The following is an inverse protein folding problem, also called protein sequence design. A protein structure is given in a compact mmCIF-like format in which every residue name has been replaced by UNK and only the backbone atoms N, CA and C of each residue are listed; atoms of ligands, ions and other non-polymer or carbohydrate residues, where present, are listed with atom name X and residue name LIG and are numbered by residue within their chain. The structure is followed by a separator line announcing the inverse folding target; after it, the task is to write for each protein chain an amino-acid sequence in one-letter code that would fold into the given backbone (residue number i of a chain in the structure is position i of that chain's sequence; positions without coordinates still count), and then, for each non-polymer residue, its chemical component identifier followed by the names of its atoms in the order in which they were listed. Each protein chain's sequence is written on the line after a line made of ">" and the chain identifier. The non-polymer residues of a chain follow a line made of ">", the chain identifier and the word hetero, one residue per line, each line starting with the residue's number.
data_IF_881379145099
#
_entry.id   IF_881379145099
#
_cell.length_a   1.000
_cell.length_b   1.000
_cell.length_c   1.000
_cell.angle_alpha   90.00
_cell.angle_beta   90.00
_cell.angle_gamma   90.00
#
_symmetry.space_group_name_H-M   'P 1'
#
loop_
_entity.id
_entity.type
_entity.pdbx_description
1 polymer ?
#
# COMPACT_ATOMS: atom_id res chain seq x y z
N UNK A 1 -18.88 4.54 1.35
CA UNK A 1 -16.93 3.99 1.40
C UNK A 1 -17.46 2.35 0.90
N UNK A 2 -17.42 1.80 0.06
CA UNK A 2 -18.11 0.81 -0.75
C UNK A 2 -16.48 -0.35 -0.36
N UNK A 3 -16.65 -0.86 0.85
CA UNK A 3 -15.76 -2.10 1.57
C UNK A 3 -15.86 -3.25 0.78
N UNK A 4 -15.74 -4.73 0.42
CA UNK A 4 -15.21 -5.67 0.48
C UNK A 4 -16.19 -6.45 1.68
N UNK A 5 -16.96 -6.95 0.72
CA UNK A 5 -18.23 -8.05 1.89
C UNK A 5 -17.32 -9.28 2.39
N UNK A 6 -17.24 -9.70 4.20
CA UNK A 6 -16.63 -10.73 4.59
C UNK A 6 -16.44 -11.97 3.26
N UNK A 7 -17.63 -12.20 2.63
CA UNK A 7 -17.20 -13.39 1.72
C UNK A 7 -16.46 -13.01 0.66
N UNK A 8 -16.66 -11.74 -0.46
CA UNK A 8 -15.42 -11.40 -0.93
C UNK A 8 -13.93 -11.89 -0.64
N UNK A 9 -14.08 -11.35 0.83
CA UNK A 9 -12.64 -11.33 1.39
C UNK A 9 -11.99 -12.34 1.63
N UNK A 10 -13.34 -13.24 1.97
CA UNK A 10 -12.67 -15.02 2.18
C UNK A 10 -12.60 -15.79 1.67
N UNK A 11 -13.32 -15.23 0.18
CA UNK A 11 -13.17 -16.41 -1.37
C UNK A 11 -12.07 -16.04 -2.05
N UNK A 12 -11.61 -14.50 -2.42
CA UNK A 12 -10.80 -14.17 -3.09
C UNK A 12 -9.37 -13.66 -2.90
N UNK A 13 -9.25 -12.91 -1.53
CA UNK A 13 -8.46 -12.44 -0.91
C UNK A 13 -7.49 -12.96 -0.16
N UNK A 14 -8.50 -13.31 0.94
CA UNK A 14 -7.90 -14.14 2.50
C UNK A 14 -7.07 -15.08 1.75
N UNK A 15 -7.69 -16.02 1.43
CA UNK A 15 -6.67 -17.19 0.43
C UNK A 15 -5.42 -17.02 0.08
N UNK A 16 -5.25 -16.06 -0.89
CA UNK A 16 -3.88 -15.58 -1.31
C UNK A 16 -2.81 -14.98 -0.56
N UNK A 17 -3.58 -14.33 0.71
CA UNK A 17 -3.02 -13.71 1.42
C UNK A 17 -2.17 -15.18 2.75
N UNK A 18 -2.82 -16.13 2.88
CA UNK A 18 -2.64 -17.06 4.43
C UNK A 18 -2.26 -18.46 3.14
N UNK A 19 -2.36 -18.83 2.26
CA UNK A 19 -2.77 -20.33 2.13
C UNK A 19 -1.14 -20.80 1.51
N UNK A 20 -0.45 -19.99 0.86
CA UNK A 20 1.08 -20.81 0.25
C UNK A 20 1.75 -19.33 0.08
N UNK A 21 3.25 -19.51 1.07
CA UNK A 21 4.01 -18.80 1.68
C UNK A 21 4.82 -18.18 0.18
N UNK A 22 4.97 -19.21 -0.75
CA UNK A 22 5.76 -18.91 -2.59
C UNK A 22 4.80 -18.44 -3.47
N UNK A 23 3.33 -18.45 -3.61
CA UNK A 23 2.14 -17.75 -4.40
C UNK A 23 2.41 -16.30 -3.62
N UNK A 24 2.12 -16.41 -2.42
CA UNK A 24 1.82 -15.03 -1.56
C UNK A 24 3.39 -13.85 -2.28
N UNK A 25 4.48 -14.50 -2.12
CA UNK A 25 5.48 -14.03 -1.96
C UNK A 25 6.40 -13.43 -3.78
N UNK A 26 5.49 -14.47 -4.75
CA UNK A 26 5.40 -14.07 -5.92
C UNK A 26 4.41 -12.53 -6.52
N UNK A 27 3.61 -12.92 -5.87
CA UNK A 27 2.34 -12.19 -6.51
C UNK A 27 3.10 -10.20 -5.75
N UNK A 28 3.57 -10.61 -3.90
CA UNK A 28 3.73 -9.36 -3.82
C UNK A 28 5.14 -8.63 -4.38
N UNK A 29 6.21 -9.46 -4.65
CA UNK A 29 7.20 -9.35 -5.26
C UNK A 29 6.71 -8.09 -6.70
N UNK A 30 5.39 -8.67 -7.33
CA UNK A 30 4.70 -7.95 -8.86
C UNK A 30 4.00 -6.38 -8.19
N UNK A 31 3.53 -6.46 -6.67
CA UNK A 31 3.20 -5.40 -6.35
C UNK A 31 4.13 -4.48 -5.76
N UNK A 32 5.19 -4.78 -4.86
CA UNK A 32 6.40 -3.90 -4.74
C UNK A 32 6.59 -2.98 -6.28
N UNK A 33 6.85 -4.07 -6.98
CA UNK A 33 7.44 -3.18 -8.38
C UNK A 33 6.54 -2.17 -9.01
N UNK A 34 4.90 -2.70 -8.57
CA UNK A 34 3.74 -1.40 -9.24
C UNK A 34 3.92 -0.66 -8.24
N UNK A 35 4.27 -0.37 -6.83
CA UNK A 35 4.68 0.47 -5.92
C UNK A 35 5.68 0.99 -5.86
N UNK A 36 7.05 0.46 -6.40
CA UNK A 36 7.95 1.62 -6.53
C UNK A 36 8.19 1.88 -8.16
N UNK A 37 7.01 2.20 -9.01
CA UNK A 37 6.74 3.16 -10.11
C UNK A 37 6.30 3.84 -9.91
N UNK A 38 4.78 3.27 -8.98
CA UNK A 38 4.33 4.72 -8.50
C UNK A 38 4.85 6.05 -7.61
N UNK A 39 6.05 4.86 -6.59
CA UNK A 39 6.83 6.22 -5.89
C UNK A 39 7.79 6.93 -6.31
N UNK A 40 8.26 6.25 -8.05
CA UNK A 40 9.19 7.10 -8.53
C UNK A 40 8.16 8.32 -9.45
N UNK A 41 6.71 7.47 -9.49
CA UNK A 41 6.10 8.92 -10.22
C UNK A 41 5.59 10.09 -9.40
N UNK A 42 5.32 9.82 -8.29
CA UNK A 42 4.89 10.65 -7.19
C UNK A 42 6.29 11.34 -6.38
N UNK A 43 7.45 11.12 -6.33
CA UNK A 43 8.28 11.57 -6.52
C UNK A 43 8.67 12.80 -7.60
N UNK A 44 8.47 12.78 -8.81
CA UNK A 44 8.51 13.58 -9.39
C UNK A 44 7.89 14.70 -9.65
N UNK A 45 6.45 14.52 -9.12
CA UNK A 45 5.42 15.35 -8.87
C UNK A 45 5.84 16.34 -8.22
N UNK A 46 5.75 17.64 -8.10
CA UNK A 46 5.91 18.58 -7.25
C UNK A 46 5.09 18.91 -5.84
N UNK A 47 4.22 17.60 -5.80
CA UNK A 47 3.55 17.59 -4.57
C UNK A 47 3.53 16.05 -4.13
N UNK A 48 4.92 15.80 -3.98
CA UNK A 48 5.14 14.33 -3.68
C UNK A 48 4.29 14.29 -2.22
N UNK A 49 3.09 13.39 -2.25
CA UNK A 49 2.70 13.36 -0.92
C UNK A 49 2.59 11.93 -0.46
N UNK A 50 2.83 11.39 0.56
CA UNK A 50 2.09 9.82 0.97
C UNK A 50 1.07 9.46 1.01
N UNK A 51 0.29 10.39 1.25
CA UNK A 51 -1.20 10.56 1.17
C UNK A 51 -1.49 10.01 -0.47
N UNK A 52 -1.19 11.09 -1.12
CA UNK A 52 -1.89 10.28 -2.89
C UNK A 52 -1.07 9.02 -3.33
N UNK A 53 0.05 8.73 -2.81
CA UNK A 53 0.56 7.45 -2.94
C UNK A 53 -0.23 5.98 -2.53
N UNK A 54 -0.07 6.85 -1.21
CA UNK A 54 -1.19 5.42 -0.21
C UNK A 54 -2.90 5.38 -1.26
N UNK A 55 -3.69 6.20 -1.57
CA UNK A 55 -4.70 6.35 -2.32
C UNK A 55 -4.53 5.68 -3.55
N UNK A 56 -3.80 5.86 -4.19
CA UNK A 56 -3.29 5.17 -5.66
C UNK A 56 -3.25 3.84 -5.41
N UNK A 57 -2.32 3.01 -4.35
CA UNK A 57 -2.41 1.90 -4.60
C UNK A 57 -3.56 1.22 -3.94
N UNK A 58 -4.39 1.83 -3.12
CA UNK A 58 -6.16 1.46 -2.63
C UNK A 58 -6.55 1.22 -4.02
N UNK A 59 -6.61 2.44 -4.82
CA UNK A 59 -7.23 2.17 -6.40
C UNK A 59 -6.82 1.36 -7.20
N UNK A 60 -5.17 0.79 -7.22
CA UNK A 60 -4.12 -0.30 -7.69
C UNK A 60 -4.85 -1.53 -7.58
N UNK A 61 -5.14 -1.94 -5.86
CA UNK A 61 -5.71 -3.04 -5.37
C UNK A 61 -7.39 -3.13 -5.99
N UNK A 62 -7.82 -2.15 -6.00
CA UNK A 62 -9.70 -2.42 -6.46
C UNK A 62 -9.72 -2.71 -7.73
N UNK A 63 -8.62 -1.80 -9.00
CA UNK A 63 -9.20 -2.02 -10.05
C UNK A 63 -8.29 -3.66 -10.52
N UNK A 64 -7.17 -3.72 -9.61
CA UNK A 64 -6.51 -5.17 -9.95
C UNK A 64 -7.24 -6.19 -9.94
N UNK A 65 -7.96 -6.37 -8.51
CA UNK A 65 -9.15 -7.39 -8.22
C UNK A 65 -10.37 -7.85 -8.62
N UNK A 66 -10.96 -6.68 -9.36
CA UNK A 66 -12.07 -6.42 -10.56
C UNK A 66 -11.86 -6.90 -11.84
N UNK A 67 -10.48 -6.62 -12.35
CA UNK A 67 -10.67 -7.11 -13.70
C UNK A 67 -9.55 -8.15 -13.47
N UNK A 68 -9.74 -8.88 -12.59
CA UNK A 68 -8.37 -9.97 -12.97
C UNK A 68 -7.27 -10.38 -13.56
N UNK A 69 -6.84 -8.70 -13.93
CA UNK A 69 -5.57 -8.76 -14.60
C UNK A 69 -4.43 -9.98 -13.87
N UNK A 70 -3.69 -10.41 -14.48
CA UNK A 70 -2.70 -11.21 -14.16
C UNK A 70 -1.42 -10.64 -13.91
N UNK A 71 -0.83 -10.25 -12.93
CA UNK A 71 0.44 -8.82 -13.00
C UNK A 71 1.78 -9.72 -13.76
N UNK A 72 1.88 -10.68 -13.95
CA UNK A 72 3.11 -11.55 -14.38
C UNK A 72 2.65 -11.32 -15.77
N UNK A 73 1.44 -11.03 -16.63
CA UNK A 73 1.47 -11.06 -18.53
C UNK A 73 1.19 -9.33 -18.21
N UNK A 74 0.87 -8.57 -17.54
CA UNK A 74 0.79 -7.12 -18.22
C UNK A 74 2.39 -7.05 -18.93
N UNK A 75 1.97 -5.73 -19.92
CA UNK A 75 3.29 -5.50 -20.33
C UNK A 75 3.54 -4.15 -19.63
N UNK A 76 5.01 -4.11 -19.88
CA UNK A 76 5.79 -2.62 -19.26
C UNK A 76 5.36 -1.26 -19.18
N UNK A 77 4.13 -1.35 -20.63
CA UNK A 77 3.53 -0.04 -20.86
C UNK A 77 2.28 0.05 -20.07
N UNK A 78 1.53 -0.87 -19.86
CA UNK A 78 0.33 -1.05 -19.18
C UNK A 78 0.04 -1.07 -17.96
N UNK A 79 1.81 -1.27 -16.89
CA UNK A 79 2.00 -1.17 -15.59
C UNK A 79 2.28 0.26 -15.56
N UNK A 80 3.35 0.83 -16.46
CA UNK A 80 3.27 2.24 -16.37
C UNK A 80 1.87 3.29 -16.35
N UNK A 81 1.24 3.20 -17.58
CA UNK A 81 -0.27 4.08 -17.63
C UNK A 81 -1.27 3.62 -16.39
N UNK A 82 -1.36 2.40 -15.99
CA UNK A 82 -1.81 1.77 -14.55
C UNK A 82 -1.65 2.76 -13.23
N UNK A 83 -0.19 2.78 -13.37
CA UNK A 83 -0.09 3.29 -12.60
C UNK A 83 0.16 4.50 -12.56
N UNK A 84 0.54 5.43 -13.35
CA UNK A 84 0.23 7.02 -14.00
C UNK A 84 -1.08 7.49 -13.84
N UNK A 85 -2.06 6.45 -14.37
CA UNK A 85 -3.30 7.14 -14.42
C UNK A 85 -4.30 6.65 -12.65
N UNK A 86 -3.95 6.07 -12.24
CA UNK A 86 -4.02 5.70 -10.41
C UNK A 86 -3.37 7.13 -9.44
N UNK A 87 -2.30 7.24 -9.96
CA UNK A 87 -1.60 8.66 -9.31
C UNK A 87 -2.50 9.93 -9.67
N UNK A 88 -3.11 10.19 -11.39
CA UNK A 88 -3.62 11.04 -11.85
C UNK A 88 -4.88 10.95 -10.96
N UNK A 89 -5.79 10.32 -10.37
CA UNK A 89 -6.75 10.16 -9.85
C UNK A 89 -6.66 10.53 -8.68
N UNK A 90 -5.85 10.00 -8.04
CA UNK A 90 -5.16 10.05 -6.76
C UNK A 90 -5.16 11.88 -6.07
N UNK A 91 -4.25 12.31 -6.92
CA UNK A 91 -3.92 13.74 -7.14
C UNK A 91 -5.62 14.69 -6.99
N UNK A 92 -6.79 14.13 -8.05
CA UNK A 92 -7.73 14.80 -7.88
C UNK A 92 -8.32 14.74 -6.80
N UNK A 93 -9.04 13.31 -6.51
CA UNK A 93 -9.01 12.92 -4.89
C UNK A 93 -8.81 13.65 -4.13
N UNK A 94 -7.75 14.24 -3.90
CA UNK A 94 -6.91 14.82 -2.76
C UNK A 94 -6.38 16.15 -2.84
N UNK A 95 -7.06 16.94 -3.54
CA UNK A 95 -7.60 18.38 -4.05
C UNK A 95 -5.71 18.41 -4.46
N UNK A 96 -5.21 17.94 -5.03
CA UNK A 96 -3.66 18.05 -5.24
C UNK A 96 -3.65 18.40 -7.05
N UNK A 97 -4.79 19.42 -7.81
CA UNK A 97 -5.04 19.44 -8.97
C UNK A 97 -3.40 18.84 -9.82
N UNK A 98 -2.84 18.24 -11.02
CA UNK A 98 -1.89 19.01 -11.53
C UNK A 98 -2.01 18.57 -13.49
N UNK A 99 -1.66 19.06 -14.14
CA UNK A 99 -2.01 18.56 -15.68
C UNK A 99 -1.83 16.94 -15.85
N UNK A 100 -2.63 16.35 -16.73
CA UNK A 100 -2.15 15.52 -17.31
C UNK A 100 -0.66 15.20 -17.75
N UNK A 101 0.01 16.38 -18.73
CA UNK A 101 0.82 16.27 -19.53
C UNK A 101 1.74 16.27 -18.27
N UNK A 102 2.00 16.38 -17.00
CA UNK A 102 3.07 16.06 -16.18
C UNK A 102 3.20 14.71 -15.73
N UNK A 103 2.32 14.27 -15.71
CA UNK A 103 2.19 12.20 -15.34
C UNK A 103 3.25 11.78 -17.04
N UNK A 104 2.41 12.51 -17.97
CA UNK A 104 2.45 11.77 -19.37
C UNK A 104 3.87 11.75 -20.09
N UNK A 105 4.73 13.16 -19.53
CA UNK A 105 6.06 13.37 -19.78
C UNK A 105 7.24 12.34 -18.78
N UNK A 106 6.39 12.44 -17.12
CA UNK A 106 7.31 11.47 -16.54
C UNK A 106 7.41 9.99 -16.79
N UNK A 107 5.97 9.88 -17.47
CA UNK A 107 6.00 8.31 -18.17
C UNK A 107 6.85 7.86 -19.62
N UNK A 108 6.78 9.04 -20.25
CA UNK A 108 7.76 9.24 -21.48
C UNK A 108 9.25 8.97 -20.92
N UNK A 109 10.02 10.04 -20.34
CA UNK A 109 10.90 10.26 -19.87
C UNK A 109 11.48 8.28 -18.81
N UNK A 110 9.91 7.52 -18.31
CA UNK A 110 10.94 6.23 -17.93
C UNK A 110 10.53 5.62 -19.13
N UNK A 111 10.29 5.57 -20.26
CA UNK A 111 10.30 4.96 -21.58
C UNK A 111 11.77 5.08 -22.42
N UNK A 112 11.59 6.40 -22.21
CA UNK A 112 12.94 6.33 -22.72
C UNK A 112 14.30 5.82 -22.57
N UNK A 113 14.10 5.83 -21.18
CA UNK A 113 15.10 5.12 -20.14
C UNK A 113 14.79 3.68 -20.11
N UNK A 114 14.48 2.76 -20.09
CA UNK A 114 13.60 1.29 -19.85
C UNK A 114 12.81 0.52 -21.04
N UNK A 115 13.04 1.19 -21.95
CA UNK A 115 11.90 0.61 -23.40
C UNK A 115 12.46 1.27 -24.29
N UNK A 116 13.61 1.31 -24.52
CA UNK A 116 14.70 2.60 -25.50
C UNK A 116 13.71 2.29 -27.01
N UNK A 117 13.30 0.95 -27.33
CA UNK A 117 12.83 0.20 -28.57
C UNK A 117 11.62 0.89 -28.61
N UNK A 118 11.06 1.18 -27.77
CA UNK A 118 9.37 1.59 -27.86
C UNK A 118 9.15 2.75 -28.50
N UNK A 119 8.55 2.90 -29.69
CA UNK A 119 8.04 3.96 -30.47
C UNK A 119 7.05 4.78 -30.46
N UNK A 120 6.61 5.28 -29.43
CA UNK A 120 5.46 5.70 -29.07
C UNK A 120 5.18 7.33 -28.64
N UNK A 121 4.29 7.89 -29.26
CA UNK A 121 4.16 9.49 -29.11
C UNK A 121 3.46 9.92 -27.41
N UNK A 122 3.30 11.49 -27.50
CA UNK A 122 2.61 12.10 -26.38
C UNK A 122 1.21 11.94 -26.42
N UNK A 123 0.82 11.92 -27.29
CA UNK A 123 -0.83 11.69 -27.49
C UNK A 123 -1.17 10.45 -27.44
N UNK A 124 -0.72 9.28 -28.08
CA UNK A 124 -1.31 8.45 -27.53
C UNK A 124 -0.85 7.99 -26.15
N UNK A 125 0.06 8.29 -25.37
CA UNK A 125 0.19 7.77 -23.67
C UNK A 125 -0.91 8.36 -23.18
N UNK A 126 -1.46 10.14 -23.37
CA UNK A 126 -1.83 10.85 -22.96
C UNK A 126 -3.51 9.54 -22.82
N UNK A 127 -3.95 9.51 -24.56
CA UNK A 127 -5.29 9.01 -24.58
C UNK A 127 -5.34 7.76 -23.62
N UNK A 128 -4.41 6.67 -23.80
CA UNK A 128 -4.50 5.75 -23.05
C UNK A 128 -4.08 6.10 -21.48
N UNK A 129 -3.78 6.78 -20.88
CA UNK A 129 -3.86 7.59 -19.40
C UNK A 129 -5.54 7.50 -19.15
N UNK A 130 -6.39 8.50 -20.16
CA UNK A 130 -7.63 9.12 -19.93
C UNK A 130 -8.80 7.74 -20.15
N UNK A 131 -7.87 6.65 -20.84
CA UNK A 131 -9.13 5.59 -21.51
C UNK A 131 -9.18 4.31 -19.85
N UNK A 132 -7.75 4.33 -19.56
CA UNK A 132 -7.52 4.12 -18.21
C UNK A 132 -7.88 4.27 -16.79
N UNK A 133 -8.05 5.59 -16.65
CA UNK A 133 -8.53 6.20 -15.52
C UNK A 133 -9.98 6.07 -15.56
N UNK A 134 -10.65 6.04 -16.65
CA UNK A 134 -12.18 5.44 -16.80
C UNK A 134 -12.42 4.11 -16.05
N UNK A 135 -11.50 3.34 -16.70
CA UNK A 135 -11.37 1.78 -16.60
C UNK A 135 -11.69 1.93 -14.70
N UNK A 136 -10.14 2.36 -14.16
CA UNK A 136 -10.19 2.69 -13.01
C UNK A 136 -11.39 3.14 -12.16
N UNK A 137 -12.01 4.46 -12.49
CA UNK A 137 -13.18 4.47 -12.03
C UNK A 137 -14.51 4.04 -11.98
N UNK A 138 -14.59 3.45 -13.04
CA UNK A 138 -15.92 2.65 -12.81
C UNK A 138 -15.41 1.35 -12.05
N UNK A 139 -14.30 0.57 -11.99
CA UNK A 139 -13.88 -0.50 -10.51
C UNK A 139 -13.88 0.51 -9.44
N UNK A 140 -14.14 1.36 -9.39
CA UNK A 140 -14.17 1.99 -7.96
C UNK A 140 -15.72 2.17 -7.67
N UNK A 141 -16.45 2.53 -8.69
CA UNK A 141 -17.90 2.82 -8.46
C UNK A 141 -18.19 4.09 -8.85
N UNK A 142 -17.27 4.93 -9.02
CA UNK A 142 -17.06 6.56 -8.93
C UNK A 142 -17.12 6.71 -7.26
N UNK A 143 -16.32 6.20 -6.59
CA UNK A 143 -16.40 6.62 -4.98
C UNK A 143 -14.71 6.57 -5.02
N UNK A 144 -14.44 7.81 -5.01
CA UNK A 144 -12.92 7.81 -4.75
C UNK A 144 -12.36 8.41 -3.36
N UNK A 145 -13.79 8.51 -2.66
CA UNK A 145 -12.95 9.00 -1.26
C UNK A 145 -12.54 7.73 -0.44
N UNK A 146 -11.55 7.32 0.05
CA UNK A 146 -11.05 6.61 1.24
C UNK A 146 -10.69 7.29 2.28
N UNK A 147 -10.60 6.89 3.28
CA UNK A 147 -10.17 7.10 4.64
C UNK A 147 -9.04 6.54 5.29
N UNK A 148 -8.17 7.32 5.32
CA UNK A 148 -6.84 6.72 5.81
C UNK A 148 -6.41 6.58 6.78
N UNK A 149 -5.71 5.04 7.07
CA UNK A 149 -4.96 4.89 8.70
C UNK A 149 -4.41 6.19 9.50
N UNK A 150 -3.86 6.90 8.70
CA UNK A 150 -2.81 7.76 9.54
C UNK A 150 -3.44 8.58 10.63
N UNK A 151 -4.70 9.25 10.07
CA UNK A 151 -5.66 10.04 10.78
C UNK A 151 -5.67 9.39 12.53
N UNK A 152 -5.90 8.35 12.66
CA UNK A 152 -5.91 7.25 14.08
C UNK A 152 -4.63 7.45 14.64
N UNK A 153 -3.76 7.50 13.81
CA UNK A 153 -2.13 7.57 14.57
C UNK A 153 -1.85 8.95 15.04
N UNK A 154 -2.56 9.89 14.62
CA UNK A 154 -2.54 11.77 14.82
C UNK A 154 -3.20 11.46 16.00
N UNK A 155 -4.10 11.02 16.31
CA UNK A 155 -5.33 11.24 17.18
C UNK A 155 -4.82 10.63 18.87
N UNK A 156 -4.18 9.74 18.76
CA UNK A 156 -3.62 8.65 19.53
C UNK A 156 -2.15 9.33 19.79
N UNK A 157 -1.33 10.50 19.63
CA UNK A 157 -0.25 10.78 19.87
C UNK A 157 -0.10 11.38 21.48
N UNK A 158 -1.43 11.56 21.99
CA UNK A 158 -1.10 12.41 23.60
C UNK A 158 -0.90 11.71 24.53
N UNK A 159 -1.25 9.74 23.99
CA UNK A 159 -1.13 8.36 24.51
C UNK A 159 0.07 8.11 24.51
N UNK A 160 0.79 8.34 23.04
CA UNK A 160 1.96 7.69 22.92
C UNK A 160 2.64 8.66 24.16
N UNK A 161 2.39 9.65 24.28
CA UNK A 161 3.66 10.45 24.99
C UNK A 161 3.27 10.75 26.84
N UNK A 162 2.49 9.72 26.83
CA UNK A 162 1.80 9.70 28.19
C UNK A 162 2.41 8.22 28.61
N UNK A 163 2.98 7.46 27.91
CA UNK A 163 3.47 5.81 28.47
C UNK A 163 4.65 5.83 28.24
N UNK A 164 5.01 6.69 27.38
CA UNK A 164 6.85 6.12 27.16
C UNK A 164 7.67 7.24 26.92
N UNK A 165 9.08 6.89 27.61
CA UNK A 165 10.33 7.95 27.48
C UNK A 165 10.87 8.10 26.14
N UNK A 166 10.13 7.12 24.77
CA UNK A 166 10.47 7.58 23.38
C UNK A 166 9.78 9.11 23.09
N UNK A 167 10.27 9.67 22.05
CA UNK A 167 9.50 10.77 21.74
C UNK A 167 8.57 10.17 20.51
N UNK A 168 7.59 10.58 21.06
CA UNK A 168 6.17 10.61 20.69
C UNK A 168 6.00 10.71 18.59
N UNK A 169 6.86 11.64 18.38
CA UNK A 169 7.28 11.91 17.03
C UNK A 169 8.09 10.33 16.55
N UNK A 170 9.06 10.16 16.77
CA UNK A 170 9.81 8.92 16.13
C UNK A 170 8.34 7.73 16.41
N UNK A 171 7.62 7.42 17.41
CA UNK A 171 6.73 6.17 17.39
C UNK A 171 5.45 6.94 16.12
N UNK A 172 4.93 7.99 15.86
CA UNK A 172 4.58 8.29 14.95
C UNK A 172 4.69 8.25 13.56
N UNK A 173 6.11 8.58 13.24
CA UNK A 173 6.81 8.46 12.40
C UNK A 173 6.79 6.80 11.86
N UNK A 174 7.52 5.92 12.71
CA UNK A 174 7.64 4.63 12.94
C UNK A 174 5.98 4.05 12.47
N UNK A 175 4.92 3.86 13.22
CA UNK A 175 3.82 3.81 12.60
C UNK A 175 3.46 4.24 11.27
N UNK A 176 3.63 5.53 10.61
CA UNK A 176 3.22 5.83 9.32
C UNK A 176 3.89 4.86 8.34
N UNK A 177 5.30 4.41 8.83
CA UNK A 177 6.33 3.83 7.96
C UNK A 177 5.75 2.63 7.59
N UNK A 178 5.35 1.69 9.12
CA UNK A 178 4.21 0.36 8.48
C UNK A 178 3.40 0.37 7.94
N UNK A 179 2.37 1.68 8.38
CA UNK A 179 0.86 1.63 7.81
C UNK A 179 1.12 2.10 5.90
N UNK A 180 2.20 2.61 5.94
CA UNK A 180 2.72 2.68 4.11
C UNK A 180 3.26 1.71 3.77
N UNK A 181 3.77 0.55 4.41
CA UNK A 181 3.98 -0.76 3.93
C UNK A 181 2.77 -1.51 3.86
N UNK A 182 1.67 -1.42 4.93
CA UNK A 182 0.84 -2.02 4.20
C UNK A 182 0.25 -2.19 3.60
N UNK A 183 0.46 -0.67 2.94
CA UNK A 183 -0.98 -0.72 1.56
C UNK A 183 0.49 -1.53 0.16
N UNK A 184 1.28 -2.03 0.68
CA UNK A 184 1.49 -3.54 -0.09
C UNK A 184 -0.05 -4.46 -0.47
N UNK A 185 -0.47 -4.61 0.54
CA UNK A 185 -1.35 -5.86 0.57
C UNK A 185 -3.08 -4.64 0.29
N UNK A 186 -4.09 -5.35 0.03
CA UNK A 186 -5.47 -5.19 -0.62
C UNK A 186 -5.94 -4.62 0.59
N UNK A 187 -5.99 -4.49 1.98
CA UNK A 187 -6.27 -5.19 3.59
C UNK A 187 -7.24 -3.59 3.21
N UNK A 188 -6.73 -2.55 3.03
CA UNK A 188 -7.46 -1.25 3.21
C UNK A 188 -9.02 -1.34 2.32
N UNK A 189 -9.13 -2.76 1.43
CA UNK A 189 -10.53 -3.03 0.74
C UNK A 189 -11.34 -3.70 1.64
N UNK A 190 -11.04 -3.64 3.08
CA UNK A 190 -11.52 -4.82 4.17
C UNK A 190 -11.52 -4.09 5.23
N UNK A 191 -10.58 -3.73 5.84
CA UNK A 191 -10.45 -3.66 7.20
C UNK A 191 -10.92 -2.02 6.99
N UNK A 192 -11.37 -1.48 8.24
CA UNK A 192 -11.75 -0.41 8.66
C UNK A 192 -10.24 0.80 9.05
N UNK A 193 -9.83 1.75 8.35
CA UNK A 193 -8.51 2.49 8.90
C UNK A 193 -7.73 2.20 10.40
N UNK A 194 -9.27 2.27 11.18
CA UNK A 194 -8.40 2.42 12.73
C UNK A 194 -7.94 0.66 13.16
N UNK A 195 -8.64 0.06 12.73
CA UNK A 195 -8.07 -1.19 12.88
C UNK A 195 -6.93 -1.99 12.03
N UNK A 196 -6.53 -1.02 10.60
CA UNK A 196 -5.52 -1.20 10.29
C UNK A 196 -4.36 -0.51 11.08
N UNK A 197 -4.54 0.86 11.57
CA UNK A 197 -3.58 1.65 12.55
C UNK A 197 -3.28 0.76 13.53
N UNK A 198 -4.24 -0.25 14.16
CA UNK A 198 -3.83 -0.60 15.53
C UNK A 198 -3.04 -2.03 15.20
N UNK A 199 -3.15 -2.82 14.24
CA UNK A 199 -2.92 -3.77 13.81
C UNK A 199 -1.25 -3.68 13.11
N UNK A 200 -0.66 -2.15 12.86
CA UNK A 200 0.50 -1.38 12.24
C UNK A 200 1.10 -1.42 13.84
N UNK A 201 0.68 -1.22 14.89
CA UNK A 201 1.07 -0.27 16.49
C UNK A 201 1.62 -1.50 16.71
N UNK A 202 0.59 -3.01 16.74
CA UNK A 202 0.92 -4.50 17.27
C UNK A 202 1.95 -4.73 16.37
N UNK A 203 2.21 -4.49 15.46
CA UNK A 203 3.28 -5.13 14.56
C UNK A 203 4.44 -4.36 14.93
N UNK A 204 4.71 -2.68 14.90
CA UNK A 204 5.94 -2.04 15.44
C UNK A 204 6.00 -2.32 16.79
N UNK A 205 5.11 -2.38 18.43
CA UNK A 205 5.26 -2.78 19.18
C UNK A 205 6.14 -4.24 19.63
N UNK A 206 5.61 -5.08 19.00
CA UNK A 206 6.27 -6.27 18.73
C UNK A 206 8.13 -6.44 17.98
N UNK A 207 7.95 -5.71 17.18
CA UNK A 207 9.21 -5.51 16.22
C UNK A 207 9.95 -4.69 17.17
N UNK A 208 10.03 -3.79 17.76
CA UNK A 208 10.94 -2.71 18.53
C UNK A 208 10.61 -3.20 20.06
N UNK A 209 9.87 -4.13 20.67
CA UNK A 209 9.61 -4.61 21.91
C UNK A 209 9.15 -3.62 22.93
N UNK A 210 8.02 -2.75 22.49
CA UNK A 210 7.41 -2.11 23.40
C UNK A 210 6.77 -2.08 24.09
N UNK A 211 7.25 -2.49 25.31
CA UNK A 211 6.40 -3.16 26.50
C UNK A 211 5.36 -2.24 27.11
N UNK A 212 5.70 -0.97 27.12
CA UNK A 212 4.65 0.09 27.53
C UNK A 212 2.93 0.34 26.79
N UNK A 213 3.29 -0.20 25.66
CA UNK A 213 1.95 -0.06 24.53
C UNK A 213 0.88 -1.07 24.75
N UNK A 214 -0.23 -0.38 25.33
CA UNK A 214 -1.36 -1.38 25.68
C UNK A 214 -2.00 -1.62 23.90
N UNK A 215 -2.16 -2.45 23.66
CA UNK A 215 -3.64 -2.41 22.47
C UNK A 215 -4.83 -2.68 22.64
N UNK A 216 -5.52 -2.68 23.97
CA UNK A 216 -6.56 -2.61 24.84
C UNK A 216 -7.07 -1.10 24.73
N UNK A 217 -5.97 -0.18 24.82
CA UNK A 217 -6.39 1.06 25.24
C UNK A 217 -6.46 1.76 23.97
N UNK A 218 -5.72 1.65 22.62
CA UNK A 218 -5.74 1.68 21.52
C UNK A 218 -7.13 1.40 20.80
N UNK A 219 -7.75 0.12 21.62
CA UNK A 219 -8.96 0.01 21.10
C UNK A 219 -10.18 0.70 21.74
N UNK A 220 -9.91 1.27 22.95
CA UNK A 220 -11.30 2.08 23.58
C UNK A 220 -10.87 3.53 23.04
N UNK A 221 -10.19 3.77 22.36
CA UNK A 221 -9.80 5.40 21.61
C UNK A 221 -10.03 5.26 20.50
N UNK A 222 -10.40 4.29 19.58
CA UNK A 222 -11.00 3.88 18.30
C UNK A 222 -12.74 4.12 18.40
N UNK A 223 -12.98 5.20 16.85
CA UNK A 223 -14.12 5.50 16.58
C UNK A 223 -15.28 4.77 16.30
N UNK A 224 -14.35 3.42 15.75
CA UNK A 224 -15.24 2.36 15.20
C UNK A 224 -14.96 1.07 16.48
N UNK A 225 -16.27 0.24 16.16
CA UNK A 225 -15.90 -1.38 16.81
C UNK A 225 -14.89 -1.92 16.44
N UNK A 226 -13.79 -2.07 16.97
CA UNK A 226 -12.98 -3.37 16.46
C UNK A 226 -12.92 -4.94 17.07
N UNK A 227 -13.24 -5.59 15.92
CA UNK A 227 -13.48 -7.06 16.20
C UNK A 227 -12.03 -7.81 16.35
N UNK A 228 -11.88 -8.73 17.65
CA UNK A 228 -10.49 -9.18 17.97
C UNK A 228 -9.84 -10.18 17.23
N UNK A 229 -10.91 -11.03 16.66
CA UNK A 229 -10.45 -11.54 15.41
C UNK A 229 -10.30 -11.00 14.04
N UNK A 230 -10.54 -9.97 13.57
CA UNK A 230 -10.29 -9.15 12.92
C UNK A 230 -8.94 -8.77 13.13
N UNK A 231 -8.97 -7.55 13.99
CA UNK A 231 -7.57 -7.46 14.17
C UNK A 231 -6.15 -8.54 14.48
N UNK A 232 -6.75 -9.25 15.26
CA UNK A 232 -5.96 -10.83 14.46
C UNK A 232 -5.48 -11.12 13.67
N UNK A 233 -6.66 -11.33 12.69
CA UNK A 233 -6.00 -11.34 11.17
C UNK A 233 -5.31 -10.73 10.62
N UNK A 234 -5.70 -9.42 10.57
CA UNK A 234 -5.04 -8.11 9.77
C UNK A 234 -3.65 -7.72 10.39
N UNK A 235 -3.58 -8.40 11.79
CA UNK A 235 -1.58 -8.01 12.16
C UNK A 235 -1.49 -9.23 11.72
N UNK A 236 -1.50 -10.36 11.68
CA UNK A 236 -1.02 -11.69 11.03
C UNK A 236 -0.71 -11.49 9.63
N UNK A 237 -1.84 -11.04 8.78
CA UNK A 237 -1.34 -10.54 7.48
C UNK A 237 -0.15 -9.39 7.15
N UNK A 238 0.19 -8.65 8.17
CA UNK A 238 0.74 -7.39 7.69
C UNK A 238 2.38 -7.70 8.36
N UNK A 239 1.90 -8.71 9.38
CA UNK A 239 3.63 -8.92 10.04
C UNK A 239 4.24 -9.90 8.96
N UNK A 240 3.22 -10.59 7.96
CA UNK A 240 4.04 -11.71 6.20
C UNK A 240 4.87 -10.89 5.66
N UNK A 241 4.69 -9.08 5.80
CA UNK A 241 5.80 -8.19 5.07
C UNK A 241 6.89 -8.80 5.43
N UNK A 242 7.38 -8.91 6.62
CA UNK A 242 8.63 -8.68 7.53
C UNK A 242 8.78 -10.02 8.08
N UNK A 243 8.26 -11.20 8.22
CA UNK A 243 9.15 -12.68 8.52
C UNK A 243 10.08 -12.90 7.77
N UNK A 244 9.71 -12.65 6.30
CA UNK A 244 11.12 -13.05 4.95
C UNK A 244 12.46 -12.23 5.39
N UNK A 245 12.48 -11.32 5.40
CA UNK A 245 13.85 -10.38 5.89
C UNK A 245 14.52 -11.40 6.92
N UNK A 246 14.36 -11.39 8.24
CA UNK A 246 14.81 -12.11 9.07
C UNK A 246 15.33 -13.60 8.88
N UNK A 247 15.14 -14.42 7.80
CA UNK A 247 15.20 -15.60 7.36
C UNK A 247 16.43 -15.42 6.22
N UNK A 248 16.58 -14.61 5.75
CA UNK A 248 17.70 -14.04 4.51
C UNK A 248 18.94 -14.30 5.31
N UNK A 249 18.92 -13.06 6.28
CA UNK A 249 19.88 -12.82 6.98
C UNK A 249 20.16 -13.51 7.94
N UNK A 250 19.62 -14.53 8.48
CA UNK A 250 20.12 -15.22 9.29
C UNK A 250 20.76 -16.72 8.43
N UNK A 251 20.56 -17.35 7.00
CA UNK A 251 20.77 -18.11 5.95
C UNK A 251 22.31 -17.57 5.52
N UNK A 252 22.62 -16.03 5.66
CA UNK A 252 23.83 -15.33 5.39
C UNK A 252 24.93 -15.59 5.98
N UNK A 253 24.31 -15.19 7.24
CA UNK A 253 24.94 -15.53 8.60
C UNK A 253 25.66 -17.11 9.24
N UNK A 254 24.58 -18.04 8.29
CA UNK A 254 25.72 -19.58 8.49
C UNK A 254 26.69 -20.03 6.95
N UNK A 255 26.60 -19.50 5.98
CA UNK A 255 27.63 -19.83 4.97
C UNK A 255 28.44 -19.26 5.10
N UNK A 256 29.43 -18.20 5.88
CA UNK A 256 30.28 -17.41 6.21
C UNK A 256 30.97 -18.46 7.39
N UNK A 257 30.60 -19.21 7.79
CA UNK A 257 31.32 -20.39 9.19
C UNK A 257 31.72 -21.52 9.08
N UNK A 258 31.69 -21.95 7.50
CA UNK A 258 32.00 -23.18 6.97
C UNK A 258 33.15 -23.51 5.91
N UNK A 259 33.83 -22.48 5.83
CA UNK A 259 35.04 -22.17 5.18
C UNK A 259 35.88 -21.54 6.10
N UNK A 260 36.59 -22.72 7.22
CA UNK A 260 37.89 -22.22 7.42
C UNK A 260 38.38 -23.34 8.29
#
# INVERSE_FOLDING_TARGET
>A
MIYLTREDWNNFFLPKLTQDNKSFFTELKHIKNIHSIMQYINSKIKISNQIVLSISMIYFHKFYNQTLINLINITPLDKLIICGSCIFIATKSSNHLIRVSVIVNIIMDIIKKKLPNLNIDLDTIKEKIFQKEFQILQSLGFCVNFELPYKFIIKIKNYFESITNISSQILIDSCFQFISDSFLLPISLYYTPNLISISCVKVMKEKFNLVDININDLISLSEYKIDLNELNECYSIIKKLYDKEENITSNSSLSTKVSN
#
